data_IF_502192763580
#
_entry.id   IF_502192763580
#
_cell.length_a   1.000
_cell.length_b   1.000
_cell.length_c   1.000
_cell.angle_alpha   90.00
_cell.angle_beta   90.00
_cell.angle_gamma   90.00
#
_symmetry.space_group_name_H-M   'P 1'
#
loop_
_entity.id
_entity.type
_entity.pdbx_description
1 polymer ?
#
# COMPACT_ATOMS: atom_id res chain seq x y z
N UNK A 1 68.51 -25.69 6.89
CA UNK A 1 67.57 -25.00 8.04
C UNK A 1 68.42 -23.74 8.48
N UNK A 2 67.64 -22.47 8.90
CA UNK A 2 66.90 -22.16 8.92
C UNK A 2 66.14 -20.28 8.07
N UNK A 3 65.14 -20.10 7.47
CA UNK A 3 65.04 -18.72 6.81
C UNK A 3 64.40 -18.13 8.11
N UNK A 4 64.89 -16.20 7.65
CA UNK A 4 64.52 -15.35 8.61
C UNK A 4 63.69 -14.67 7.55
N UNK A 5 62.44 -14.42 7.81
CA UNK A 5 61.69 -13.84 6.73
C UNK A 5 61.50 -12.76 7.70
N UNK A 6 61.63 -11.65 7.33
CA UNK A 6 61.95 -10.21 8.02
C UNK A 6 60.18 -9.77 8.02
N UNK A 7 59.30 -9.87 8.97
CA UNK A 7 57.81 -9.34 8.84
C UNK A 7 57.49 -8.19 9.11
N UNK A 8 57.15 -6.80 7.72
CA UNK A 8 57.00 -5.33 8.10
C UNK A 8 55.35 -5.82 8.40
N UNK A 9 55.10 -5.75 9.89
CA UNK A 9 54.08 -5.62 10.08
C UNK A 9 53.63 -3.79 9.51
N UNK A 10 52.37 -3.64 8.57
CA UNK A 10 51.92 -3.05 8.16
C UNK A 10 51.10 -2.07 9.32
N UNK A 11 51.40 -0.90 9.85
CA UNK A 11 50.64 -0.12 10.80
C UNK A 11 49.44 0.17 9.97
N UNK A 12 48.48 -0.95 10.14
CA UNK A 12 47.48 -0.13 10.00
C UNK A 12 46.96 0.63 10.75
N UNK A 13 46.86 1.92 9.93
CA UNK A 13 46.36 3.50 10.82
C UNK A 13 44.99 3.07 11.45
N UNK A 14 43.95 2.74 12.47
CA UNK A 14 42.94 2.79 12.73
C UNK A 14 42.11 3.80 13.15
N UNK A 15 42.09 4.93 11.98
CA UNK A 15 41.19 5.84 11.81
C UNK A 15 39.99 5.43 12.42
N UNK A 16 39.78 5.22 13.65
CA UNK A 16 38.55 5.03 14.54
C UNK A 16 37.11 5.66 14.22
N UNK A 17 36.54 5.21 14.06
CA UNK A 17 35.01 5.90 14.56
C UNK A 17 35.10 6.15 15.32
N UNK A 18 34.65 8.15 15.12
CA UNK A 18 34.58 9.00 16.32
C UNK A 18 32.78 8.77 16.72
N UNK A 19 32.97 8.93 18.05
CA UNK A 19 31.31 8.83 18.44
C UNK A 19 31.02 10.32 18.36
N UNK A 20 31.58 11.13 17.43
CA UNK A 20 31.27 12.58 16.94
C UNK A 20 30.84 12.37 15.62
N UNK A 21 31.31 11.56 15.13
CA UNK A 21 31.07 11.49 13.67
C UNK A 21 29.23 10.62 13.34
N UNK A 22 29.44 10.28 14.31
CA UNK A 22 28.31 9.35 14.01
C UNK A 22 26.95 10.07 14.64
N UNK A 23 27.32 10.87 15.75
CA UNK A 23 26.39 11.54 16.35
C UNK A 23 25.67 12.78 15.17
N UNK A 24 27.11 13.45 14.62
CA UNK A 24 26.53 14.38 13.21
C UNK A 24 25.99 13.50 12.26
N UNK A 25 25.90 12.51 12.13
CA UNK A 25 24.83 11.58 10.85
C UNK A 25 24.16 11.45 11.46
N UNK A 26 23.94 10.91 12.68
CA UNK A 26 22.54 10.25 13.05
C UNK A 26 21.53 12.01 12.92
N UNK A 27 22.41 12.98 13.70
CA UNK A 27 21.59 14.02 13.67
C UNK A 27 21.18 14.91 12.21
N UNK A 28 21.80 14.68 11.08
CA UNK A 28 21.50 14.78 9.82
C UNK A 28 20.13 13.99 9.13
N UNK A 29 20.74 12.61 9.91
CA UNK A 29 19.48 11.45 8.94
C UNK A 29 18.05 12.08 9.58
N UNK A 30 17.81 12.06 11.01
CA UNK A 30 17.00 12.74 11.53
C UNK A 30 16.03 14.06 10.84
N UNK A 31 16.87 15.17 10.68
CA UNK A 31 16.40 16.47 10.11
C UNK A 31 15.57 15.66 8.43
N UNK A 32 16.46 14.90 8.02
CA UNK A 32 15.71 14.08 5.96
C UNK A 32 14.63 13.41 7.02
N UNK A 33 14.69 12.27 7.94
CA UNK A 33 13.42 11.43 8.06
C UNK A 33 12.55 12.64 8.89
N UNK A 34 12.29 13.34 9.29
CA UNK A 34 11.21 15.06 9.69
C UNK A 34 10.62 15.26 8.36
N UNK A 35 11.01 14.77 7.60
CA UNK A 35 10.35 15.79 6.27
C UNK A 35 9.95 14.45 5.07
N UNK A 36 10.87 13.57 5.71
CA UNK A 36 10.35 12.38 4.21
C UNK A 36 9.57 11.43 4.43
N UNK A 37 9.11 11.09 6.19
CA UNK A 37 7.93 10.28 6.72
C UNK A 37 6.47 10.90 6.41
N UNK A 38 6.49 12.67 6.31
CA UNK A 38 5.37 12.61 6.44
C UNK A 38 4.49 12.97 4.70
N UNK A 39 5.68 12.64 3.93
CA UNK A 39 5.48 12.89 2.80
C UNK A 39 5.18 11.50 2.10
N UNK A 40 6.12 10.66 2.55
CA UNK A 40 5.90 8.95 1.77
C UNK A 40 4.79 8.60 2.78
N UNK A 41 4.10 8.57 4.05
CA UNK A 41 2.74 8.73 4.35
C UNK A 41 1.53 8.79 3.60
N UNK A 42 1.41 10.30 3.08
CA UNK A 42 0.84 10.66 2.38
C UNK A 42 0.91 10.11 0.84
N UNK A 43 2.22 9.89 0.20
CA UNK A 43 2.29 9.13 -1.19
C UNK A 43 1.30 7.97 -1.23
N UNK A 44 2.11 7.26 -0.10
CA UNK A 44 1.27 5.80 0.02
C UNK A 44 -0.54 6.08 0.23
N UNK A 45 -1.09 6.36 1.37
CA UNK A 45 -2.04 7.16 1.53
C UNK A 45 -2.92 7.50 -0.17
N UNK A 46 -2.22 7.99 -0.98
CA UNK A 46 -2.90 8.35 -2.37
C UNK A 46 -2.76 7.54 -3.02
N UNK A 47 -1.53 6.34 -3.21
CA UNK A 47 -1.36 5.17 -4.02
C UNK A 47 -2.46 4.25 -3.52
N UNK A 48 -3.21 4.04 -1.86
CA UNK A 48 -3.98 3.08 -1.88
C UNK A 48 -5.13 3.46 -2.30
N UNK A 49 -5.42 4.61 -2.14
CA UNK A 49 -6.89 5.30 -2.50
C UNK A 49 -6.91 4.88 -4.09
N UNK A 50 -6.19 5.00 -4.95
CA UNK A 50 -6.63 4.61 -6.41
C UNK A 50 -6.47 3.12 -6.46
N UNK A 51 -5.69 2.32 -5.82
CA UNK A 51 -5.59 0.96 -5.58
C UNK A 51 -7.30 0.57 -5.75
N UNK A 52 -7.42 0.95 -4.50
CA UNK A 52 -8.88 0.50 -4.07
C UNK A 52 -10.13 1.43 -4.98
N UNK A 53 -9.73 2.62 -5.48
CA UNK A 53 -10.78 3.20 -6.75
C UNK A 53 -10.67 1.92 -7.95
N UNK A 54 -9.87 1.58 -8.17
CA UNK A 54 -9.26 1.06 -9.73
C UNK A 54 -9.79 -0.62 -9.21
N UNK A 55 -9.29 -1.14 -7.98
CA UNK A 55 -10.29 -2.82 -7.56
C UNK A 55 -11.61 -2.59 -7.69
N UNK A 56 -12.75 -0.98 -7.10
CA UNK A 56 -13.88 -1.12 -7.38
C UNK A 56 -14.80 -0.98 -8.38
N UNK A 57 -13.82 -0.22 -9.65
CA UNK A 57 -14.53 -0.21 -10.29
C UNK A 57 -13.83 -1.27 -11.06
N UNK A 58 -13.15 -2.27 -11.14
CA UNK A 58 -12.88 -3.51 -11.92
C UNK A 58 -14.21 -4.47 -11.29
N UNK A 59 -14.38 -4.19 -10.13
CA UNK A 59 -15.72 -5.07 -9.70
C UNK A 59 -16.91 -4.42 -10.14
N UNK A 60 -16.99 -3.47 -10.22
CA UNK A 60 -18.53 -2.73 -10.65
C UNK A 60 -18.81 -3.17 -11.85
N UNK A 61 -17.64 -3.37 -13.30
CA UNK A 61 -17.57 -3.68 -14.19
C UNK A 61 -17.90 -5.58 -14.12
N UNK A 62 -16.97 -5.99 -13.15
CA UNK A 62 -17.49 -7.31 -13.65
C UNK A 62 -19.23 -7.74 -12.66
N UNK A 63 -19.66 -6.95 -12.01
CA UNK A 63 -21.15 -6.98 -11.50
C UNK A 63 -21.97 -6.79 -12.66
N UNK A 64 -21.76 -6.05 -13.19
CA UNK A 64 -22.66 -5.59 -14.74
C UNK A 64 -22.19 -7.13 -16.05
N UNK A 65 -21.19 -7.43 -15.66
CA UNK A 65 -20.94 -8.52 -16.72
C UNK A 65 -21.91 -9.91 -16.31
N UNK A 66 -21.37 -10.12 -14.77
CA UNK A 66 -22.21 -11.16 -14.29
C UNK A 66 -23.76 -10.90 -14.48
N UNK A 67 -24.17 -9.89 -14.25
CA UNK A 67 -25.75 -9.99 -14.56
C UNK A 67 -26.18 -9.99 -15.91
N UNK A 68 -25.40 -9.76 -16.66
CA UNK A 68 -25.35 -9.31 -18.59
C UNK A 68 -25.62 -11.08 -18.68
N UNK A 69 -24.67 -11.58 -18.21
CA UNK A 69 -24.13 -13.48 -18.63
C UNK A 69 -25.26 -14.23 -17.76
N UNK A 70 -25.83 -13.89 -16.62
CA UNK A 70 -26.64 -14.78 -15.91
C UNK A 70 -27.88 -14.15 -15.71
N UNK A 71 -28.31 -13.27 -15.69
CA UNK A 71 -29.62 -12.39 -15.86
C UNK A 71 -29.94 -12.34 -13.99
N UNK A 72 -29.32 -12.69 -13.69
CA UNK A 72 -28.92 -12.56 -11.76
C UNK A 72 -28.37 -11.94 -11.44
N UNK A 73 -28.41 -10.99 -10.46
CA UNK A 73 -27.18 -10.49 -9.31
C UNK A 73 -26.39 -11.33 -8.95
N UNK A 74 -24.98 -11.06 -8.20
CA UNK A 74 -24.27 -11.75 -7.36
C UNK A 74 -24.34 -11.22 -6.02
N UNK A 75 -24.51 -12.64 -5.37
CA UNK A 75 -24.85 -12.48 -3.61
C UNK A 75 -23.69 -12.09 -2.95
N UNK A 76 -22.92 -11.69 -3.52
CA UNK A 76 -21.65 -11.56 -2.99
C UNK A 76 -20.29 -11.48 -3.86
N UNK A 77 -19.41 -11.29 -3.49
CA UNK A 77 -18.07 -11.21 -4.07
C UNK A 77 -17.59 -12.11 -4.70
N UNK A 78 -17.48 -13.81 -4.16
CA UNK A 78 -17.47 -14.66 -4.49
C UNK A 78 -17.73 -14.95 -5.87
N UNK A 79 -19.10 -14.33 -6.14
CA UNK A 79 -19.60 -14.49 -7.77
C UNK A 79 -19.27 -14.69 -8.76
N UNK A 80 -18.07 -13.40 -8.55
CA UNK A 80 -17.73 -12.55 -9.56
C UNK A 80 -16.54 -13.14 -9.89
N UNK A 81 -16.22 -14.61 -9.47
CA UNK A 81 -14.60 -15.19 -9.87
C UNK A 81 -14.43 -15.70 -10.90
N UNK A 82 -15.64 -15.77 -11.76
CA UNK A 82 -15.20 -15.82 -13.26
C UNK A 82 -14.86 -15.03 -13.46
N UNK A 83 -15.19 -13.52 -13.35
CA UNK A 83 -15.01 -12.47 -14.24
C UNK A 83 -13.66 -11.60 -13.66
N UNK A 84 -13.16 -11.63 -12.60
CA UNK A 84 -12.20 -10.94 -12.26
C UNK A 84 -10.68 -11.78 -11.92
N UNK A 85 -9.60 -11.39 -12.31
CA UNK A 85 -8.49 -12.44 -11.86
C UNK A 85 -8.10 -12.16 -10.14
N UNK A 86 -7.74 -13.38 -9.51
CA UNK A 86 -7.28 -13.64 -8.40
C UNK A 86 -8.09 -12.38 -6.91
N UNK A 87 -9.33 -13.11 -7.61
CA UNK A 87 -10.33 -12.49 -6.30
C UNK A 87 -9.73 -13.16 -4.72
N UNK A 88 -9.57 -14.04 -4.85
CA UNK A 88 -8.99 -14.12 -3.17
C UNK A 88 -7.89 -13.53 -2.39
N UNK A 89 -7.04 -13.04 -3.66
CA UNK A 89 -5.67 -12.30 -3.45
C UNK A 89 -6.21 -10.70 -3.43
N UNK A 90 -7.53 -10.11 -4.11
CA UNK A 90 -8.17 -9.12 -3.99
C UNK A 90 -8.05 -7.92 -2.59
N UNK A 91 -7.32 -7.93 -2.18
CA UNK A 91 -7.35 -7.14 -0.53
C UNK A 91 -7.17 -5.68 -0.87
N UNK A 92 -7.92 -4.37 -0.27
CA UNK A 92 -6.96 -3.70 -0.13
C UNK A 92 -6.10 -3.98 0.66
N UNK A 93 -5.02 -2.83 0.14
CA UNK A 93 -4.17 -2.51 0.70
C UNK A 93 -3.52 -1.91 2.02
N UNK A 94 -2.78 -2.82 2.82
CA UNK A 94 -2.91 -2.23 4.55
C UNK A 94 -2.99 -1.11 4.30
N UNK A 95 -2.76 -0.08 5.70
CA UNK A 95 -2.68 1.14 6.06
C UNK A 95 -3.69 2.27 5.79
N UNK A 96 -3.18 3.25 5.45
CA UNK A 96 -4.69 4.61 5.46
C UNK A 96 -5.09 4.97 3.87
N UNK A 97 -6.29 4.83 3.73
CA UNK A 97 -7.32 5.49 2.28
C UNK A 97 -7.66 6.50 2.90
N UNK A 98 -7.53 7.49 1.78
CA UNK A 98 -8.32 8.69 1.98
C UNK A 98 -9.98 8.58 1.27
N UNK A 99 -11.00 8.51 1.82
CA UNK A 99 -12.22 8.82 1.20
C UNK A 99 -12.61 10.53 1.37
N UNK A 100 -12.84 10.87 0.37
CA UNK A 100 -12.45 12.65 0.39
C UNK A 100 -12.68 13.07 1.82
N UNK A 101 -12.52 13.49 2.90
CA UNK A 101 -11.75 14.12 3.92
C UNK A 101 -11.51 13.28 5.31
N UNK A 102 -12.15 12.22 5.28
CA UNK A 102 -12.05 11.19 5.99
C UNK A 102 -10.82 10.27 5.83
N UNK A 103 -9.66 10.00 6.86
CA UNK A 103 -8.46 9.30 6.45
C UNK A 103 -9.25 7.74 6.91
N UNK A 104 -9.06 6.62 6.44
CA UNK A 104 -9.78 5.46 6.65
C UNK A 104 -8.83 4.51 7.40
N UNK A 105 -8.29 3.81 8.32
CA UNK A 105 -7.26 2.46 8.24
C UNK A 105 -8.25 1.60 7.39
N UNK A 106 -7.38 0.68 6.88
CA UNK A 106 -7.87 -0.32 5.36
C UNK A 106 -7.35 -1.36 6.86
N UNK A 107 -7.35 -1.48 8.19
CA UNK A 107 -7.38 -2.74 9.16
C UNK A 107 -8.51 -3.25 8.96
N UNK A 108 -8.66 -4.80 8.63
CA UNK A 108 -9.64 -6.10 8.14
C UNK A 108 -10.70 -5.24 7.44
N UNK A 109 -10.44 -4.39 6.69
CA UNK A 109 -11.49 -3.94 5.49
C UNK A 109 -11.49 -5.24 4.37
N UNK A 110 -12.42 -5.49 3.91
CA UNK A 110 -12.33 -6.86 2.45
C UNK A 110 -13.52 -5.89 1.95
N UNK A 111 -13.49 -6.11 0.33
CA UNK A 111 -14.50 -5.72 -0.56
C UNK A 111 -15.64 -6.25 -0.32
N UNK A 112 -16.73 -6.10 -0.70
CA UNK A 112 -18.28 -6.52 -0.37
C UNK A 112 -19.12 -6.02 -1.69
N UNK A 113 -19.99 -6.49 -1.89
CA UNK A 113 -21.00 -6.00 -2.94
C UNK A 113 -22.19 -5.88 -2.46
N UNK A 114 -22.43 -4.47 -2.30
CA UNK A 114 -23.57 -4.24 -1.51
C UNK A 114 -24.77 -3.27 -2.89
N UNK A 115 -26.02 -3.14 -2.18
CA UNK A 115 -27.29 -2.64 -3.24
C UNK A 115 -27.21 -1.22 -2.42
N UNK A 116 -26.64 -0.29 -3.44
CA UNK A 116 -26.52 0.97 -3.22
C UNK A 116 -27.68 1.92 -4.26
N UNK A 117 -28.61 2.41 -4.36
CA UNK A 117 -29.98 3.51 -4.78
C UNK A 117 -30.78 2.22 -5.96
N UNK A 118 -30.75 1.11 -5.35
CA UNK A 118 -30.99 0.44 -6.23
C UNK A 118 -30.44 -0.87 -7.39
N UNK A 119 -29.04 -0.10 -7.59
CA UNK A 119 -27.67 -0.87 -8.06
C UNK A 119 -27.11 -1.68 -6.85
N UNK A 120 -26.41 -2.47 -7.68
CA UNK A 120 -25.76 -3.59 -7.04
C UNK A 120 -23.95 -2.90 -7.27
N UNK A 121 -23.57 -2.78 -6.54
CA UNK A 121 -21.75 -1.75 -6.80
C UNK A 121 -21.10 -2.57 -5.62
N UNK A 122 -19.50 -2.55 -6.10
CA UNK A 122 -18.89 -2.94 -5.34
C UNK A 122 -18.79 -1.52 -4.29
N UNK A 123 -17.89 -2.02 -2.75
CA UNK A 123 -17.63 -1.23 -1.75
C UNK A 123 -17.06 -2.21 -1.15
N UNK A 124 -16.07 -0.52 -0.54
CA UNK A 124 -14.61 -0.66 0.48
C UNK A 124 -15.19 0.22 1.67
N UNK A 125 -14.90 -0.50 2.97
CA UNK A 125 -15.24 0.34 4.03
C UNK A 125 -16.68 1.02 4.37
N UNK A 126 -17.46 0.22 2.98
CA UNK A 126 -19.34 0.77 2.97
C UNK A 126 -19.16 2.38 2.05
N UNK A 127 -18.20 2.21 1.67
CA UNK A 127 -18.02 3.45 0.31
C UNK A 127 -17.94 2.93 -1.03
N UNK A 128 -18.35 3.50 -2.32
CA UNK A 128 -17.98 3.14 -3.33
C UNK A 128 -17.02 4.17 -3.76
N UNK A 129 -16.77 3.21 -5.01
CA UNK A 129 -15.71 3.82 -6.11
C UNK A 129 -15.53 5.39 -6.32
N UNK A 130 -16.54 6.04 -6.51
CA UNK A 130 -16.46 7.98 -6.31
C UNK A 130 -16.39 8.28 -5.54
N UNK A 131 -16.47 7.42 -4.15
CA UNK A 131 -15.97 8.41 -2.80
C UNK A 131 -14.88 8.21 -2.66
N UNK A 132 -14.22 7.58 -3.19
CA UNK A 132 -12.44 7.39 -2.99
C UNK A 132 -11.90 8.41 -4.33
N UNK A 133 -12.01 9.60 -3.88
CA UNK A 133 -11.65 10.81 -5.01
C UNK A 133 -10.07 11.41 -4.03
N UNK A 134 -8.97 11.53 -5.17
CA UNK A 134 -7.99 12.08 -4.27
C UNK A 134 -8.23 13.75 -4.48
N UNK A 135 -8.08 14.63 -3.40
CA UNK A 135 -8.18 16.16 -3.60
C UNK A 135 -6.89 16.05 -4.27
N UNK A 136 -7.15 16.95 -5.61
CA UNK A 136 -6.63 17.53 -6.36
C UNK A 136 -5.84 18.88 -5.45
#
# INVERSE_FOLDING_TARGET
MSSSISNRAILRSERGFSLLSTLLAVMILAVILAIAVPRFSSALATANTVKVQADLTALDTAIVLYQTAKGKDPAGVDDLKDYVTDLKHLKPPAGTIRAGAQELSTENVSYQVEKKDGVWRATCAGRTAEEYHTRN
#
